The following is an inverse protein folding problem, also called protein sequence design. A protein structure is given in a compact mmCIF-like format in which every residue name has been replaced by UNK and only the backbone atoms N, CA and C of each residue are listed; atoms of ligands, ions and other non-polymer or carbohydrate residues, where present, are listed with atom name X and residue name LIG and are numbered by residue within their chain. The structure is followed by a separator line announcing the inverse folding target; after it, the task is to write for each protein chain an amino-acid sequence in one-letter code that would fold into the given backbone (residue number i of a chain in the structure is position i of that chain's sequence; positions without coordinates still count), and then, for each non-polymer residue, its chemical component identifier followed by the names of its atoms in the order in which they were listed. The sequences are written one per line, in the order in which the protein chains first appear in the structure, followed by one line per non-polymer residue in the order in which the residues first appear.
data_IF_224430242157
#
_entry.id   IF_224430242157
#
_cell.length_a   1.000
_cell.length_b   1.000
_cell.length_c   1.000
_cell.angle_alpha   90.00
_cell.angle_beta   90.00
_cell.angle_gamma   90.00
#
_symmetry.space_group_name_H-M   'P 1'
#
loop_
_entity.id
_entity.type
_entity.pdbx_description
1 polymer ?
#
# COMPACT_ATOMS: atom_id res chain seq x y z
N UNK A 1 50.90 -32.52 12.05
CA UNK A 1 50.75 -31.82 10.92
C UNK A 1 48.79 -31.82 10.96
N UNK A 2 48.75 -30.58 11.38
CA UNK A 2 47.13 -30.44 11.44
C UNK A 2 47.27 -29.21 10.18
N UNK A 3 46.05 -29.02 9.31
CA UNK A 3 45.45 -28.06 8.54
C UNK A 3 45.01 -26.82 9.43
N UNK A 4 45.88 -25.61 9.03
CA UNK A 4 45.44 -24.24 9.77
C UNK A 4 44.25 -24.18 8.19
N UNK A 5 42.61 -23.91 8.73
CA UNK A 5 42.03 -23.37 8.07
C UNK A 5 41.92 -21.48 7.87
N UNK A 6 42.38 -21.20 6.64
CA UNK A 6 42.58 -19.26 6.91
C UNK A 6 40.84 -19.29 6.38
N UNK A 7 40.01 -18.77 7.50
CA UNK A 7 38.55 -18.15 7.38
C UNK A 7 39.25 -16.54 6.41
N UNK A 8 38.74 -16.70 5.16
CA UNK A 8 38.77 -15.31 4.41
C UNK A 8 37.92 -14.45 4.74
N UNK A 9 37.93 -13.80 5.58
CA UNK A 9 36.43 -12.47 5.35
C UNK A 9 36.42 -11.56 4.57
N UNK A 10 35.42 -11.96 3.80
CA UNK A 10 35.74 -11.31 2.76
C UNK A 10 34.95 -9.60 3.31
N UNK A 11 35.36 -8.90 4.06
CA UNK A 11 35.03 -7.77 4.09
C UNK A 11 34.45 -7.04 2.58
N UNK A 12 33.38 -7.01 2.13
CA UNK A 12 32.72 -6.25 0.81
C UNK A 12 32.17 -5.35 2.19
N UNK A 13 32.94 -3.94 1.45
CA UNK A 13 32.64 -2.36 1.85
C UNK A 13 31.42 -2.48 1.31
N UNK A 14 29.95 -1.89 1.45
CA UNK A 14 29.14 -1.66 0.62
C UNK A 14 28.93 0.02 0.44
N UNK A 15 29.54 0.14 -0.80
CA UNK A 15 29.20 1.31 -0.93
C UNK A 15 27.94 2.28 -1.06
N UNK A 16 27.75 2.52 0.22
CA UNK A 16 26.09 3.49 -0.01
C UNK A 16 26.14 4.51 -0.93
N UNK A 17 25.79 4.31 -1.97
CA UNK A 17 25.21 4.74 -2.83
C UNK A 17 24.25 5.38 -2.76
N UNK A 18 24.42 6.90 -2.37
CA UNK A 18 22.73 8.16 -2.02
C UNK A 18 22.41 8.43 -3.38
N UNK A 19 21.41 7.75 -3.84
CA UNK A 19 20.56 8.04 -4.76
C UNK A 19 19.68 9.51 -4.45
N UNK A 20 20.17 10.57 -4.85
CA UNK A 20 19.58 11.94 -4.61
C UNK A 20 18.01 12.45 -5.68
N UNK A 21 16.98 11.61 -5.47
CA UNK A 21 15.79 11.68 -5.82
C UNK A 21 15.13 12.80 -5.36
N UNK A 22 14.74 13.14 -6.78
CA UNK A 22 13.80 14.81 -6.80
C UNK A 22 12.30 14.68 -7.50
N UNK A 23 11.79 15.82 -6.77
CA UNK A 23 10.49 15.49 -7.08
C UNK A 23 9.91 16.87 -6.79
N UNK A 24 8.49 17.04 -7.11
CA UNK A 24 8.19 18.64 -6.87
C UNK A 24 8.70 19.77 -5.47
N UNK A 25 8.34 19.18 -4.48
CA UNK A 25 9.08 19.64 -3.30
C UNK A 25 10.56 20.02 -3.22
N UNK A 26 10.93 19.79 -4.11
CA UNK A 26 12.75 20.29 -4.00
C UNK A 26 12.28 21.56 -4.84
N UNK A 27 11.37 22.51 -5.19
CA UNK A 27 11.07 23.54 -6.00
C UNK A 27 9.85 24.25 -5.47
N UNK A 28 9.09 23.42 -5.20
CA UNK A 28 7.90 23.65 -4.26
C UNK A 28 7.89 24.31 -2.91
N UNK A 29 7.78 25.14 -2.14
CA UNK A 29 7.73 24.70 -0.41
C UNK A 29 6.93 24.77 0.28
N UNK A 30 6.40 24.38 1.04
CA UNK A 30 5.25 24.13 2.27
C UNK A 30 4.33 24.72 2.49
N UNK A 31 5.28 26.16 2.62
CA UNK A 31 4.48 27.99 2.72
C UNK A 31 3.77 28.19 1.58
N UNK A 32 3.87 27.83 0.42
CA UNK A 32 3.59 28.69 -0.74
C UNK A 32 2.49 27.98 -0.90
N UNK A 33 1.44 26.91 -0.03
CA UNK A 33 0.30 25.96 -0.25
C UNK A 33 -0.04 25.90 1.15
N UNK A 34 0.36 26.19 1.95
CA UNK A 34 -0.12 26.20 2.97
C UNK A 34 -1.86 25.87 3.75
N UNK A 35 -2.19 27.24 3.36
CA UNK A 35 -3.48 27.58 3.49
C UNK A 35 -4.45 26.61 2.16
N UNK A 36 -4.12 26.13 1.43
CA UNK A 36 -4.68 25.30 0.76
C UNK A 36 -4.49 23.95 1.23
N UNK A 37 -3.35 23.47 1.66
CA UNK A 37 -3.72 22.15 2.46
C UNK A 37 -4.33 22.10 3.57
N UNK A 38 -4.37 23.41 4.25
CA UNK A 38 -5.37 23.53 5.38
C UNK A 38 -7.08 23.68 5.39
N UNK A 39 -7.16 23.33 3.75
CA UNK A 39 -8.38 23.24 3.91
C UNK A 39 -9.47 21.89 4.59
N UNK A 40 -10.22 22.36 5.53
CA UNK A 40 -11.03 21.47 5.74
C UNK A 40 -12.34 20.90 5.06
N UNK A 41 -12.25 19.25 4.76
CA UNK A 41 -13.03 18.82 3.83
C UNK A 41 -14.11 18.42 4.41
N UNK A 42 -15.52 18.21 4.31
CA UNK A 42 -16.89 17.65 5.05
C UNK A 42 -16.70 15.81 4.21
N UNK A 43 -16.40 15.44 5.35
CA UNK A 43 -16.27 13.99 4.90
C UNK A 43 -17.75 13.19 4.91
N UNK A 44 -19.16 13.98 5.45
CA UNK A 44 -19.98 13.29 6.30
C UNK A 44 -21.00 13.81 5.04
N UNK A 45 -20.60 13.59 3.65
CA UNK A 45 -21.13 14.18 2.36
C UNK A 45 -21.90 12.71 2.14
N UNK A 46 -23.54 12.81 2.00
CA UNK A 46 -24.09 11.94 1.18
C UNK A 46 -23.32 10.92 -0.13
N UNK A 47 -23.35 9.91 0.01
CA UNK A 47 -22.30 8.62 -1.33
C UNK A 47 -23.42 9.24 -2.53
N UNK A 48 -22.85 8.94 -3.33
CA UNK A 48 -23.73 9.34 -4.80
C UNK A 48 -23.33 8.26 -5.74
N UNK A 49 -24.48 7.52 -5.96
CA UNK A 49 -24.86 6.67 -6.30
C UNK A 49 -24.35 6.39 -8.16
N UNK A 50 -24.41 8.13 -8.39
CA UNK A 50 -24.29 7.96 -10.04
C UNK A 50 -23.74 9.46 -10.62
N UNK A 51 -23.37 9.78 -11.15
CA UNK A 51 -22.74 11.46 -11.60
C UNK A 51 -23.63 11.90 -11.71
N UNK A 52 -23.83 13.23 -10.74
CA UNK A 52 -25.12 13.99 -10.76
C UNK A 52 -25.39 14.76 -11.90
N UNK A 53 -24.28 14.78 -12.62
CA UNK A 53 -24.25 16.29 -13.81
C UNK A 53 -23.08 16.23 -14.47
N UNK A 54 -23.19 16.64 -16.07
CA UNK A 54 -22.15 16.57 -16.57
C UNK A 54 -20.68 17.55 -15.82
N UNK A 55 -19.62 17.07 -16.58
CA UNK A 55 -18.35 17.66 -16.18
C UNK A 55 -18.36 19.23 -17.15
N UNK A 56 -17.71 20.30 -15.88
CA UNK A 56 -18.09 21.49 -16.19
C UNK A 56 -16.37 21.19 -17.13
N UNK A 57 -16.36 22.56 -17.90
CA UNK A 57 -14.70 21.65 -18.60
C UNK A 57 -14.44 23.49 -19.09
N UNK A 58 -13.19 23.63 -19.18
CA UNK A 58 -12.59 25.25 -20.36
C UNK A 58 -12.26 24.35 -21.97
N UNK A 59 -12.23 23.15 -22.34
CA UNK A 59 -11.59 22.67 -23.47
C UNK A 59 -12.14 21.07 -23.19
N UNK A 60 -13.47 20.95 -23.90
CA UNK A 60 -14.09 19.52 -24.27
C UNK A 60 -13.19 18.66 -25.80
N UNK A 61 -12.92 17.77 -25.25
CA UNK A 61 -12.72 16.82 -26.64
C UNK A 61 -13.50 15.54 -26.60
N UNK A 62 -14.81 15.86 -27.65
CA UNK A 62 -15.91 14.26 -27.25
C UNK A 62 -16.00 13.74 -28.66
N UNK A 63 -14.54 13.79 -29.57
CA UNK A 63 -14.92 13.12 -31.20
C UNK A 63 -13.41 13.54 -31.33
N UNK A 64 -13.39 12.34 -32.48
CA UNK A 64 -11.90 12.21 -33.34
C UNK A 64 -10.55 12.28 -32.44
N UNK A 65 -9.84 12.67 -32.83
CA UNK A 65 -8.27 12.70 -32.22
C UNK A 65 -7.84 14.12 -32.37
N UNK A 66 -7.07 14.34 -30.93
CA UNK A 66 -6.77 15.82 -31.07
C UNK A 66 -5.29 15.75 -30.80
N UNK A 67 -4.38 16.39 -30.82
CA UNK A 67 -2.97 16.64 -31.02
C UNK A 67 -3.03 17.89 -30.43
N UNK A 68 -1.97 18.28 -28.96
CA UNK A 68 -1.63 19.63 -28.78
C UNK A 68 -0.10 19.13 -28.74
N UNK A 69 0.35 20.27 -28.49
CA UNK A 69 2.19 20.69 -28.11
C UNK A 69 2.15 22.01 -28.01
N UNK A 70 3.42 21.54 -26.85
CA UNK A 70 3.96 23.19 -26.19
C UNK A 70 2.97 24.60 -26.14
N UNK A 71 1.65 23.91 -25.37
CA UNK A 71 0.75 24.99 -25.03
C UNK A 71 0.51 24.96 -23.56
N UNK A 72 0.48 26.29 -22.52
CA UNK A 72 -0.27 26.24 -21.66
C UNK A 72 -1.90 26.01 -21.38
N UNK A 73 -2.37 25.37 -20.63
CA UNK A 73 -4.01 25.66 -20.42
C UNK A 73 -4.17 25.63 -18.68
N UNK A 74 -5.27 26.74 -18.48
CA UNK A 74 -5.48 26.87 -17.15
C UNK A 74 -7.05 26.73 -16.88
N UNK A 75 -7.63 27.01 -15.44
CA UNK A 75 -8.61 27.56 -15.13
C UNK A 75 -8.72 27.91 -13.62
N UNK A 76 -9.03 29.17 -12.96
CA UNK A 76 -9.47 29.47 -12.19
C UNK A 76 -10.93 28.82 -11.26
N UNK A 77 -11.92 28.59 -12.48
CA UNK A 77 -13.32 28.21 -12.27
C UNK A 77 -13.57 27.09 -11.46
N UNK A 78 -14.21 26.82 -10.33
CA UNK A 78 -14.75 26.12 -9.13
C UNK A 78 -15.63 25.18 -10.17
N UNK A 79 -14.78 23.61 -9.98
CA UNK A 79 -15.87 22.48 -10.15
C UNK A 79 -15.45 22.30 -11.67
N UNK A 80 -14.76 23.16 -12.63
CA UNK A 80 -14.39 23.25 -13.91
C UNK A 80 -13.18 22.38 -14.08
N UNK A 81 -13.33 21.20 -14.65
CA UNK A 81 -11.84 20.24 -15.41
C UNK A 81 -11.43 21.38 -16.36
N UNK A 82 -9.81 21.44 -16.47
CA UNK A 82 -9.50 22.03 -17.42
C UNK A 82 -9.29 21.55 -18.74
N UNK A 83 -9.49 20.13 -18.81
CA UNK A 83 -9.66 19.39 -19.99
C UNK A 83 -10.38 18.05 -19.86
N UNK A 84 -11.30 17.48 -21.04
CA UNK A 84 -12.43 17.11 -20.45
C UNK A 84 -12.07 15.90 -21.61
N UNK A 85 -11.89 14.66 -21.88
CA UNK A 85 -12.20 13.63 -23.06
C UNK A 85 -12.92 12.92 -23.08
N UNK A 86 -14.05 12.75 -23.99
CA UNK A 86 -15.14 12.07 -23.78
C UNK A 86 -15.42 11.67 -24.94
N UNK A 87 -16.25 10.89 -24.87
CA UNK A 87 -17.32 9.57 -26.32
C UNK A 87 -16.27 9.10 -27.00
N UNK A 88 -15.03 8.32 -26.53
CA UNK A 88 -14.60 7.66 -27.25
C UNK A 88 -13.62 8.31 -28.40
N UNK A 89 -13.46 10.33 -27.43
CA UNK A 89 -12.07 10.72 -28.32
C UNK A 89 -11.05 10.42 -27.80
N UNK A 90 -9.99 10.44 -28.53
CA UNK A 90 -8.42 10.97 -28.28
C UNK A 90 -7.84 11.87 -28.24
N UNK A 91 -6.99 12.15 -27.41
CA UNK A 91 -5.82 12.68 -26.98
C UNK A 91 -4.44 12.51 -27.19
N UNK A 92 -3.88 12.99 -27.34
CA UNK A 92 -1.87 13.15 -27.37
C UNK A 92 -1.83 14.72 -27.21
N UNK A 93 -1.17 14.91 -26.09
CA UNK A 93 -0.47 15.71 -25.38
C UNK A 93 0.93 15.87 -25.47
N UNK A 94 1.96 17.03 -25.59
CA UNK A 94 3.64 16.85 -25.45
C UNK A 94 3.64 18.11 -25.13
N UNK A 95 4.77 18.11 -24.10
CA UNK A 95 5.31 19.59 -23.65
C UNK A 95 4.53 20.63 -23.35
N UNK A 96 3.01 20.14 -22.23
CA UNK A 96 2.23 20.97 -22.31
C UNK A 96 1.94 21.48 -20.53
N UNK A 97 1.90 22.43 -19.93
CA UNK A 97 1.65 23.03 -18.98
C UNK A 97 0.52 22.96 -18.35
N UNK A 98 -0.08 22.91 -17.41
CA UNK A 98 -1.81 22.69 -17.12
C UNK A 98 -1.67 23.13 -15.13
N UNK A 99 -2.04 24.36 -15.24
CA UNK A 99 -2.46 24.75 -14.00
C UNK A 99 -4.51 25.11 -13.55
N UNK A 100 -4.54 24.31 -12.34
CA UNK A 100 -5.33 24.78 -11.94
C UNK A 100 -5.79 25.18 -10.21
N UNK A 101 -6.49 26.01 -10.78
CA UNK A 101 -6.74 26.43 -9.02
C UNK A 101 -8.10 26.76 -8.52
N UNK A 102 -8.65 26.73 -9.26
CA UNK A 102 -10.29 26.78 -8.33
C UNK A 102 -11.03 25.54 -7.68
N UNK A 103 -11.85 25.69 -6.53
CA UNK A 103 -11.93 24.80 -5.72
C UNK A 103 -12.74 23.66 -6.18
N UNK A 104 -13.00 22.59 -5.41
CA UNK A 104 -14.42 21.82 -5.80
C UNK A 104 -15.23 22.06 -4.30
N UNK A 105 -16.34 22.48 -4.72
CA UNK A 105 -17.26 22.55 -3.77
C UNK A 105 -17.71 21.15 -3.15
N UNK A 106 -17.16 19.88 -4.06
CA UNK A 106 -17.91 18.57 -3.54
C UNK A 106 -17.03 17.95 -3.46
N UNK A 107 -16.24 17.28 -2.57
CA UNK A 107 -15.23 16.00 -2.76
C UNK A 107 -15.69 14.75 -3.52
N UNK A 108 -17.13 13.95 -3.10
CA UNK A 108 -17.48 13.16 -3.10
C UNK A 108 -17.68 12.91 -4.92
N UNK A 109 -18.01 14.44 -5.64
CA UNK A 109 -17.60 14.82 -6.94
C UNK A 109 -16.33 14.49 -7.31
N UNK A 110 -15.78 14.90 -6.78
CA UNK A 110 -14.05 14.81 -7.22
C UNK A 110 -14.00 13.70 -6.81
N UNK A 111 -13.85 12.38 -5.95
CA UNK A 111 -13.37 11.61 -5.83
C UNK A 111 -14.27 10.84 -6.57
N UNK A 112 -14.91 10.54 -6.90
CA UNK A 112 -16.03 8.97 -7.57
C UNK A 112 -16.03 9.59 -9.13
N UNK A 113 -16.37 11.14 -9.48
CA UNK A 113 -15.97 10.75 -11.36
C UNK A 113 -15.11 12.28 -11.67
N UNK A 114 -14.10 12.48 -10.69
CA UNK A 114 -13.18 13.34 -11.31
C UNK A 114 -13.58 14.78 -11.25
N UNK A 115 -14.46 15.38 -10.93
CA UNK A 115 -15.03 17.07 -11.03
C UNK A 115 -13.98 17.84 -10.80
N UNK A 116 -13.89 18.79 -11.41
CA UNK A 116 -12.60 19.73 -10.88
C UNK A 116 -11.01 18.74 -11.71
N UNK A 117 -10.96 18.08 -11.81
CA UNK A 117 -10.08 17.61 -11.91
C UNK A 117 -8.92 18.27 -13.15
N UNK A 118 -7.55 18.42 -13.52
CA UNK A 118 -7.18 18.82 -14.12
C UNK A 118 -6.53 18.53 -15.87
N UNK A 119 -7.21 16.77 -16.09
CA UNK A 119 -7.32 16.50 -16.74
C UNK A 119 -8.47 15.11 -16.65
N UNK A 120 -9.57 15.43 -16.99
CA UNK A 120 -10.36 14.39 -17.11
C UNK A 120 -10.94 13.16 -18.27
N UNK A 121 -10.36 12.10 -18.46
CA UNK A 121 -10.62 10.89 -19.33
C UNK A 121 -11.77 10.42 -19.08
N UNK A 122 -12.77 10.03 -19.85
CA UNK A 122 -13.92 9.36 -19.68
C UNK A 122 -14.73 9.03 -21.05
N UNK A 123 -15.86 7.95 -20.59
CA UNK A 123 -16.31 7.46 -21.47
C UNK A 123 -15.79 6.60 -22.64
N UNK A 124 -14.61 5.98 -22.68
CA UNK A 124 -14.22 4.63 -23.45
C UNK A 124 -13.20 5.80 -24.31
N UNK A 125 -12.48 6.86 -23.54
CA UNK A 125 -11.90 7.15 -24.18
C UNK A 125 -10.67 6.93 -24.27
N UNK A 126 -8.93 7.75 -25.16
CA UNK A 126 -7.99 7.24 -24.44
C UNK A 126 -7.01 8.83 -24.31
N UNK A 127 -6.40 8.48 -23.27
CA UNK A 127 -5.37 10.35 -23.87
C UNK A 127 -4.08 9.36 -23.80
N UNK A 128 -2.72 10.06 -24.22
CA UNK A 128 -1.44 9.87 -24.59
C UNK A 128 -0.86 11.34 -24.31
N UNK A 129 -0.14 11.15 -22.67
CA UNK A 129 0.28 12.84 -22.04
C UNK A 129 1.87 12.41 -21.71
N UNK A 130 2.98 13.39 -22.64
CA UNK A 130 4.16 13.13 -22.60
C UNK A 130 4.92 14.19 -22.31
N UNK A 131 5.54 14.57 -21.29
CA UNK A 131 6.35 15.89 -20.62
C UNK A 131 5.42 16.94 -20.58
N UNK A 132 4.41 16.42 -19.25
CA UNK A 132 3.42 17.22 -19.02
C UNK A 132 3.91 17.69 -17.72
N UNK A 133 3.93 18.93 -17.64
CA UNK A 133 3.76 19.95 -16.26
C UNK A 133 2.15 20.09 -15.53
N UNK A 134 1.90 19.63 -14.85
CA UNK A 134 0.26 19.45 -14.18
C UNK A 134 0.91 20.02 -12.16
N UNK A 135 0.00 21.38 -12.54
CA UNK A 135 -0.22 21.66 -11.15
C UNK A 135 -1.60 22.03 -10.77
N UNK A 136 -1.98 21.76 -9.63
CA UNK A 136 -3.61 21.42 -9.08
C UNK A 136 -3.66 22.04 -7.53
N UNK A 137 -4.70 22.71 -7.46
CA UNK A 137 -5.03 23.13 -6.61
C UNK A 137 -5.95 23.26 -5.88
N UNK A 138 -6.39 23.09 -4.47
CA UNK A 138 -7.94 23.11 -3.75
C UNK A 138 -8.69 21.96 -3.90
N UNK A 139 -7.93 20.61 -3.63
CA UNK A 139 -8.11 19.31 -3.94
C UNK A 139 -8.65 18.80 -5.32
N UNK A 140 -8.15 19.41 -5.88
CA UNK A 140 -8.14 19.61 -8.00
C UNK A 140 -7.10 18.15 -8.38
N UNK A 141 -7.26 16.76 -8.36
CA UNK A 141 -6.79 15.72 -9.08
C UNK A 141 -5.58 16.49 -10.60
N UNK A 142 -4.82 15.84 -10.63
CA UNK A 142 -4.10 16.14 -11.77
C UNK A 142 -4.56 15.28 -12.95
N UNK A 143 -4.55 13.71 -12.85
CA UNK A 143 -5.26 13.43 -13.83
C UNK A 143 -6.24 12.11 -13.39
N UNK A 144 -7.38 12.30 -14.32
CA UNK A 144 -8.48 11.47 -13.46
C UNK A 144 -8.60 10.79 -14.87
N UNK A 145 -9.28 9.02 -14.69
CA UNK A 145 -9.89 8.40 -15.42
C UNK A 145 -11.04 7.58 -15.07
N UNK A 146 -12.15 7.49 -15.94
CA UNK A 146 -12.95 7.21 -15.43
C UNK A 146 -13.69 6.10 -16.54
N UNK A 147 -14.71 5.28 -16.44
CA UNK A 147 -15.19 4.37 -17.06
C UNK A 147 -14.84 3.21 -18.33
N UNK A 148 -15.40 1.91 -18.14
CA UNK A 148 -14.55 0.90 -18.68
C UNK A 148 -14.47 1.42 -20.34
N UNK A 149 -13.01 0.94 -20.76
CA UNK A 149 -12.21 0.76 -21.89
C UNK A 149 -11.93 2.23 -22.35
N UNK A 150 -11.82 2.98 -20.94
CA UNK A 150 -11.06 4.36 -20.70
C UNK A 150 -9.58 4.55 -20.55
N UNK A 151 -8.56 4.55 -21.17
CA UNK A 151 -6.97 4.67 -20.42
C UNK A 151 -6.42 5.67 -21.06
N UNK A 152 -5.78 6.11 -19.75
CA UNK A 152 -4.44 7.29 -19.77
C UNK A 152 -3.03 6.57 -19.87
N UNK A 153 -2.74 7.18 -20.80
CA UNK A 153 -0.93 6.91 -21.07
C UNK A 153 -0.23 8.06 -20.41
N UNK A 154 0.34 8.10 -19.46
CA UNK A 154 1.49 9.02 -19.30
C UNK A 154 2.72 9.34 -18.97
N UNK A 155 3.84 10.18 -19.33
CA UNK A 155 5.12 9.78 -19.34
C UNK A 155 5.53 10.97 -19.37
N UNK A 156 7.17 10.87 -18.60
CA UNK A 156 7.66 12.05 -18.63
C UNK A 156 7.19 13.13 -18.15
N UNK A 157 6.27 13.08 -16.52
CA UNK A 157 5.69 13.94 -15.97
C UNK A 157 6.13 14.72 -14.95
N UNK A 158 5.84 15.80 -14.53
CA UNK A 158 6.04 16.70 -13.19
C UNK A 158 4.99 16.94 -13.00
N UNK A 159 3.94 16.64 -11.59
CA UNK A 159 2.89 16.05 -11.01
C UNK A 159 2.90 17.19 -9.22
N UNK A 160 2.14 17.80 -9.25
CA UNK A 160 1.92 18.84 -8.17
C UNK A 160 0.51 18.64 -7.95
N UNK A 161 0.39 18.64 -6.88
CA UNK A 161 -1.09 18.47 -5.93
C UNK A 161 -1.50 19.04 -4.78
N UNK A 162 -1.97 20.21 -4.77
CA UNK A 162 -2.51 20.87 -2.58
C UNK A 162 -4.02 20.85 -2.61
N UNK A 163 -4.67 20.73 -1.75
CA UNK A 163 -5.65 20.99 -0.79
C UNK A 163 -5.82 18.80 -0.73
N UNK A 164 -7.37 19.40 0.15
CA UNK A 164 -8.02 17.69 0.38
C UNK A 164 -8.50 16.88 -1.06
N UNK A 165 -7.59 15.78 -0.85
CA UNK A 165 -8.42 15.18 -1.73
C UNK A 165 -7.78 14.78 -3.16
N UNK A 166 -6.68 15.88 -3.29
CA UNK A 166 -5.73 16.11 -4.48
C UNK A 166 -4.79 15.05 -5.14
N UNK A 167 -4.96 14.54 -5.28
CA UNK A 167 -4.84 12.91 -5.91
C UNK A 167 -4.02 13.31 -7.51
N UNK A 168 -2.54 12.48 -7.74
CA UNK A 168 -1.72 12.55 -8.87
C UNK A 168 -2.39 11.97 -9.90
N UNK A 169 -2.33 11.01 -10.11
CA UNK A 169 -2.91 9.79 -11.07
C UNK A 169 -4.16 9.14 -10.24
N UNK A 170 -5.45 9.51 -10.41
CA UNK A 170 -6.95 9.08 -10.20
C UNK A 170 -7.55 8.08 -11.03
N UNK A 171 -7.91 7.04 -11.38
CA UNK A 171 -8.91 6.11 -11.64
C UNK A 171 -9.86 6.04 -10.80
N UNK A 172 -11.13 5.65 -11.60
CA UNK A 172 -12.70 5.08 -10.93
C UNK A 172 -13.71 4.80 -12.18
N UNK A 173 -14.32 4.15 -12.12
CA UNK A 173 -15.33 3.49 -12.70
C UNK A 173 -15.12 2.55 -13.80
N UNK A 174 -14.16 1.61 -13.65
CA UNK A 174 -13.06 0.97 -14.44
C UNK A 174 -12.34 1.09 -15.32
N UNK A 175 -11.62 3.16 -15.14
CA UNK A 175 -11.02 3.52 -15.73
C UNK A 175 -9.17 3.31 -15.07
N UNK A 176 -8.61 3.15 -16.25
CA UNK A 176 -7.11 2.63 -16.16
C UNK A 176 -6.27 4.20 -16.79
N UNK A 177 -5.24 3.98 -15.78
CA UNK A 177 -3.87 5.25 -16.03
C UNK A 177 -2.60 3.99 -15.47
N UNK A 178 -2.07 4.43 -16.82
CA UNK A 178 -0.69 3.83 -17.30
C UNK A 178 0.55 4.60 -17.45
N UNK A 179 1.36 4.69 -15.79
CA UNK A 179 2.37 6.33 -16.24
C UNK A 179 3.68 5.67 -15.92
N UNK A 180 4.48 6.46 -16.40
CA UNK A 180 5.99 6.10 -16.30
C UNK A 180 6.80 7.14 -16.37
N UNK A 181 7.92 7.17 -15.59
CA UNK A 181 9.03 8.26 -15.14
C UNK A 181 8.05 9.53 -14.41
N UNK A 182 7.39 9.12 -13.59
CA UNK A 182 6.57 10.40 -13.38
C UNK A 182 7.64 11.23 -12.05
N UNK A 183 7.40 12.25 -12.01
CA UNK A 183 7.95 12.97 -10.36
C UNK A 183 7.00 13.38 -9.87
N UNK A 184 6.27 12.89 -8.58
CA UNK A 184 4.99 13.53 -7.84
C UNK A 184 5.02 14.04 -6.56
N UNK A 185 4.63 14.93 -6.48
CA UNK A 185 4.45 15.37 -5.07
C UNK A 185 2.70 16.14 -4.35
N UNK A 186 2.45 15.51 -3.25
CA UNK A 186 1.21 16.09 -2.95
C UNK A 186 1.15 16.36 -1.59
N UNK A 187 0.33 17.80 -0.99
CA UNK A 187 0.63 18.38 0.12
C UNK A 187 -0.56 18.11 0.98
N UNK A 188 -1.47 17.83 0.33
CA UNK A 188 -2.99 17.49 0.93
C UNK A 188 -3.77 16.57 2.27
N UNK A 189 -4.41 16.54 2.42
CA UNK A 189 -4.78 15.20 3.72
C UNK A 189 -5.66 14.43 2.29
N UNK A 190 -5.40 13.05 2.79
CA UNK A 190 -6.25 11.66 2.02
C UNK A 190 -5.90 12.19 0.27
N UNK A 191 -4.63 12.54 0.24
CA UNK A 191 -3.99 12.99 -1.33
C UNK A 191 -2.40 11.83 -1.70
N UNK A 192 -3.56 11.17 -1.74
CA UNK A 192 -2.27 10.01 -2.45
C UNK A 192 -1.73 10.08 -3.70
N UNK A 193 -0.87 9.46 -3.95
CA UNK A 193 0.13 10.21 -5.36
C UNK A 193 -0.24 9.12 -6.82
N UNK A 194 -0.82 7.75 -6.27
CA UNK A 194 -1.68 7.06 -7.25
C UNK A 194 -2.82 6.10 -6.55
N UNK A 195 -3.78 6.47 -7.04
CA UNK A 195 -5.22 6.42 -6.74
C UNK A 195 -6.36 5.36 -7.64
N UNK A 196 -6.60 4.38 -7.52
CA UNK A 196 -7.60 3.50 -7.74
C UNK A 196 -8.76 3.96 -6.59
N UNK A 197 -10.06 4.31 -7.13
CA UNK A 197 -11.43 4.60 -6.28
C UNK A 197 -12.51 3.69 -6.64
N UNK A 198 -13.60 3.48 -5.78
CA UNK A 198 -14.57 2.76 -5.84
C UNK A 198 -15.86 3.77 -7.23
N UNK A 199 -16.51 3.05 -7.66
CA UNK A 199 -16.00 1.96 -8.61
C UNK A 199 -14.77 1.25 -9.34
N UNK A 200 -14.43 0.27 -8.84
CA UNK A 200 -12.73 -0.12 -9.27
C UNK A 200 -12.07 0.66 -10.39
N UNK A 201 -10.54 1.43 -9.57
CA UNK A 201 -9.78 1.83 -10.44
C UNK A 201 -8.34 0.99 -10.47
N UNK A 202 -7.97 1.12 -12.13
CA UNK A 202 -7.06 0.64 -11.96
C UNK A 202 -5.52 1.42 -12.28
N UNK A 203 -4.33 0.86 -11.94
CA UNK A 203 -3.51 1.99 -11.83
C UNK A 203 -2.22 1.04 -11.96
N UNK A 204 -0.93 1.51 -12.99
CA UNK A 204 -0.21 0.79 -13.32
C UNK A 204 1.12 2.11 -13.17
N UNK A 205 2.04 2.04 -12.36
CA UNK A 205 2.87 3.27 -12.24
C UNK A 205 4.65 2.52 -12.75
N UNK A 206 5.52 2.91 -13.57
CA UNK A 206 6.79 2.81 -13.60
C UNK A 206 7.60 3.65 -13.62
N UNK A 207 8.90 3.06 -13.06
CA UNK A 207 10.07 4.31 -13.16
C UNK A 207 9.57 5.51 -12.60
N UNK A 208 9.47 5.38 -11.45
CA UNK A 208 8.73 7.03 -10.63
C UNK A 208 9.29 7.30 -9.36
N UNK A 209 9.08 8.45 -9.33
CA UNK A 209 8.97 8.99 -7.52
C UNK A 209 7.95 9.80 -7.22
N UNK A 210 7.78 9.69 -6.13
CA UNK A 210 6.60 10.10 -5.14
C UNK A 210 6.76 10.64 -3.83
N UNK A 211 6.26 11.64 -3.19
CA UNK A 211 6.10 12.29 -1.95
C UNK A 211 4.65 12.52 -2.00
N UNK A 212 3.88 11.99 -1.00
CA UNK A 212 2.60 12.85 -0.34
C UNK A 212 3.01 13.22 0.88
N UNK A 213 2.78 14.22 1.45
CA UNK A 213 2.65 14.71 2.88
C UNK A 213 1.87 14.56 4.01
N UNK A 214 0.56 15.16 3.46
CA UNK A 214 -0.71 15.16 4.36
C UNK A 214 -1.38 14.23 4.95
N UNK A 215 -1.88 13.99 5.65
CA UNK A 215 -2.33 12.90 6.67
C UNK A 215 -3.47 11.62 5.71
N UNK A 216 -3.40 10.57 6.05
CA UNK A 216 -4.06 9.96 5.16
C UNK A 216 -3.76 9.44 3.49
N UNK A 217 -2.54 10.38 3.19
CA UNK A 217 -2.18 10.18 1.92
C UNK A 217 -1.19 9.21 1.56
N UNK A 218 -1.33 7.90 0.96
CA UNK A 218 -0.39 7.03 0.81
C UNK A 218 0.24 7.20 -0.52
N UNK A 219 1.36 6.46 -1.12
CA UNK A 219 1.72 6.33 -2.19
C UNK A 219 0.68 6.04 -3.08
N UNK A 220 -0.03 4.42 -2.78
CA UNK A 220 -1.04 4.25 -3.09
C UNK A 220 -2.39 3.73 -2.55
N UNK A 221 -3.54 4.24 -2.90
CA UNK A 221 -4.71 4.58 -2.68
C UNK A 221 -5.45 3.26 -3.82
N UNK A 222 -5.47 1.96 -3.03
CA UNK A 222 -5.77 1.11 -3.84
C UNK A 222 -7.79 0.51 -3.64
N UNK A 223 -8.29 1.04 -4.43
CA UNK A 223 -10.00 0.39 -4.80
C UNK A 223 -9.90 -0.32 -6.22
N UNK A 224 -9.51 -1.18 -6.45
CA UNK A 224 -9.39 -1.82 -7.84
C UNK A 224 -8.08 -2.50 -7.54
N UNK A 225 -6.92 -2.68 -8.70
CA UNK A 225 -5.64 -3.10 -8.85
C UNK A 225 -4.56 -1.73 -9.08
N UNK A 226 -3.46 -2.32 -8.33
CA UNK A 226 -2.09 -1.32 -8.21
C UNK A 226 -1.10 -2.15 -8.77
N UNK A 227 -0.47 -1.82 -9.31
CA UNK A 227 0.73 -2.24 -10.38
C UNK A 227 2.13 -1.57 -10.10
N UNK A 228 3.13 -1.69 -9.40
CA UNK A 228 4.00 -0.55 -9.53
C UNK A 228 5.43 -1.42 -9.83
N UNK A 229 6.35 -0.49 -10.40
CA UNK A 229 7.73 -1.54 -10.95
C UNK A 229 8.58 -0.26 -10.46
N UNK A 230 10.13 -0.49 -10.02
CA UNK A 230 11.04 0.70 -9.90
C UNK A 230 10.28 2.29 -9.27
N UNK A 231 9.56 2.38 -8.17
CA UNK A 231 9.48 3.17 -7.69
C UNK A 231 9.62 3.40 -6.48
N UNK A 232 10.26 4.79 -6.18
CA UNK A 232 10.75 5.22 -4.90
C UNK A 232 9.67 6.28 -4.28
N UNK A 233 9.31 6.00 -3.28
CA UNK A 233 8.07 6.54 -2.40
C UNK A 233 8.80 6.97 -1.26
N UNK A 234 7.78 8.28 -0.94
CA UNK A 234 7.84 8.62 0.65
C UNK A 234 6.36 9.39 0.79
N UNK A 235 5.69 8.54 2.08
CA UNK A 235 4.64 8.75 2.68
C UNK A 235 4.75 9.30 4.03
N UNK A 236 4.63 11.04 4.44
CA UNK A 236 4.94 11.47 5.37
C UNK A 236 4.14 11.39 6.56
N UNK A 237 2.94 10.49 6.66
CA UNK A 237 2.13 10.75 7.26
C UNK A 237 0.65 10.20 6.94
N UNK A 238 1.18 8.75 6.00
CA UNK A 238 0.33 7.86 5.39
C UNK A 238 1.13 6.43 4.93
N UNK A 239 0.77 5.46 4.65
CA UNK A 239 1.40 4.54 4.71
C UNK A 239 1.57 3.89 3.25
N UNK A 240 2.19 3.02 2.82
CA UNK A 240 2.92 2.82 1.34
C UNK A 240 1.32 2.42 0.78
N UNK A 241 0.67 1.78 1.08
CA UNK A 241 -0.79 1.00 0.46
C UNK A 241 -1.51 1.72 1.27
N UNK A 242 -2.62 2.00 0.85
CA UNK A 242 -3.83 2.24 1.93
C UNK A 242 -4.86 0.92 0.93
N UNK A 243 -5.51 0.03 1.31
CA UNK A 243 -6.94 -0.67 0.77
C UNK A 243 -8.04 -0.99 1.57
N UNK A 244 -9.20 -0.90 0.81
CA UNK A 244 -10.63 -0.45 1.33
C UNK A 244 -11.50 -1.63 0.55
N UNK A 245 -11.69 -2.70 1.24
CA UNK A 245 -12.09 -4.20 0.61
C UNK A 245 -10.93 -4.95 0.17
N UNK A 246 -11.77 -6.15 -0.36
CA UNK A 246 -10.65 -7.24 -1.06
C UNK A 246 -9.88 -5.99 -2.14
N UNK A 247 -9.04 -5.94 -2.25
CA UNK A 247 -8.46 -4.93 -3.51
C UNK A 247 -6.75 -5.49 -3.43
N UNK A 248 -6.29 -5.52 -4.63
CA UNK A 248 -4.97 -6.26 -5.11
C UNK A 248 -3.87 -5.19 -5.72
N UNK A 249 -2.39 -5.45 -5.03
CA UNK A 249 -1.10 -4.32 -5.51
C UNK A 249 -0.32 -5.47 -5.26
N UNK A 250 0.66 -5.62 -6.38
CA UNK A 250 1.68 -5.79 -6.70
C UNK A 250 2.80 -4.89 -6.85
N UNK A 251 3.63 -4.68 -5.91
CA UNK A 251 4.92 -3.52 -5.91
C UNK A 251 6.10 -4.45 -6.29
N UNK A 252 6.98 -3.92 -7.38
CA UNK A 252 8.02 -4.75 -8.10
C UNK A 252 9.20 -4.28 -7.75
N UNK A 253 10.29 -4.05 -7.13
CA UNK A 253 11.92 -3.14 -7.13
C UNK A 253 10.96 -1.70 -6.63
N UNK A 254 10.60 -1.73 -5.83
CA UNK A 254 10.11 -0.63 -4.77
C UNK A 254 11.09 0.02 -3.71
N UNK A 255 11.14 0.93 -3.60
CA UNK A 255 12.37 1.14 -1.96
C UNK A 255 10.91 2.66 -1.40
N UNK A 256 10.06 2.17 -0.79
CA UNK A 256 8.83 2.82 0.11
C UNK A 256 9.11 2.84 1.41
N UNK A 257 8.41 4.52 1.88
CA UNK A 257 8.49 4.84 3.38
C UNK A 257 7.19 5.47 3.34
N UNK A 258 6.99 4.92 4.65
CA UNK A 258 5.52 5.01 5.66
C UNK A 258 5.71 6.23 6.78
N UNK A 259 5.10 6.71 6.81
CA UNK A 259 5.02 7.68 8.16
C UNK A 259 3.95 7.55 9.35
N UNK A 260 2.34 6.96 8.46
CA UNK A 260 1.50 7.14 9.44
C UNK A 260 0.88 5.76 9.10
N UNK A 261 -0.13 5.05 10.25
CA UNK A 261 -1.15 3.58 10.13
C UNK A 261 -0.03 2.52 9.69
N UNK A 262 1.13 2.19 9.12
CA UNK A 262 1.97 1.06 8.73
C UNK A 262 2.76 1.28 7.71
N UNK A 263 3.75 0.34 7.16
CA UNK A 263 4.30 0.61 6.15
C UNK A 263 3.02 -0.35 5.34
N UNK A 264 2.02 -1.17 5.31
CA UNK A 264 1.08 -1.11 4.45
C UNK A 264 -0.27 -1.19 5.56
N UNK A 265 -1.49 -0.71 5.18
CA UNK A 265 -2.90 -0.69 5.93
C UNK A 265 -3.55 -1.44 4.74
N UNK A 266 -4.07 -2.40 5.08
CA UNK A 266 -5.15 -3.57 4.57
C UNK A 266 -6.80 -3.49 5.34
N UNK A 267 -7.82 -2.85 4.75
CA UNK A 267 -8.49 -3.35 5.72
C UNK A 267 -10.40 -3.25 5.19
N UNK A 268 -11.34 -3.72 5.47
CA UNK A 268 -12.59 -3.44 5.29
C UNK A 268 -13.52 -2.70 6.20
N UNK A 269 -13.64 -1.05 5.61
CA UNK A 269 -14.62 -0.73 6.01
C UNK A 269 -16.02 -1.16 6.55
N UNK A 270 -16.12 -2.34 5.47
CA UNK A 270 -17.83 -2.79 5.06
C UNK A 270 -17.80 -4.24 5.77
N UNK A 271 -18.33 -5.01 5.03
CA UNK A 271 -18.69 -6.51 5.60
C UNK A 271 -17.51 -7.15 5.21
N UNK A 272 -16.50 -7.78 5.92
CA UNK A 272 -15.56 -8.45 5.32
C UNK A 272 -15.27 -9.82 4.56
N UNK A 273 -15.02 -9.36 3.38
CA UNK A 273 -14.75 -10.43 1.87
C UNK A 273 -12.93 -11.18 1.97
N UNK A 274 -13.10 -12.01 1.18
CA UNK A 274 -11.90 -12.81 0.97
C UNK A 274 -11.93 -12.20 -0.88
N UNK A 275 -10.27 -11.98 -1.22
CA UNK A 275 -9.78 -12.22 -2.40
C UNK A 275 -8.82 -10.89 -2.37
N UNK A 276 -8.29 -10.07 -1.05
CA UNK A 276 -7.52 -9.17 -1.28
C UNK A 276 -6.16 -9.90 -1.53
N UNK A 277 -4.88 -9.04 -1.88
CA UNK A 277 -4.09 -9.63 -2.83
C UNK A 277 -3.05 -8.33 -2.30
N UNK A 278 -1.37 -8.91 -1.72
CA UNK A 278 -0.12 -7.96 -1.67
C UNK A 278 1.12 -8.96 -1.88
N UNK A 279 1.40 -8.80 -3.21
CA UNK A 279 2.75 -8.78 -3.56
C UNK A 279 3.45 -7.96 -3.33
N UNK A 280 4.48 -8.30 -2.84
CA UNK A 280 6.07 -8.00 -2.77
C UNK A 280 6.94 -8.54 -3.37
N UNK A 281 7.73 -8.27 -4.26
CA UNK A 281 8.81 -8.85 -5.12
C UNK A 281 9.77 -7.58 -5.14
N UNK A 282 11.17 -8.48 -4.97
CA UNK A 282 12.09 -7.06 -4.83
C UNK A 282 12.29 -5.86 -4.16
N UNK A 283 11.36 -5.71 -2.76
CA UNK A 283 10.96 -4.54 -2.51
C UNK A 283 11.07 -4.49 -1.32
N UNK A 284 11.32 -3.34 -0.94
CA UNK A 284 11.47 -2.56 0.52
C UNK A 284 10.61 -1.45 1.16
N UNK A 285 10.28 -1.93 2.21
CA UNK A 285 8.82 -1.32 2.89
C UNK A 285 9.83 -0.31 4.55
N UNK A 286 9.79 0.64 4.50
CA UNK A 286 10.60 1.15 5.77
C UNK A 286 9.01 2.03 6.31
N UNK A 287 9.23 1.64 7.53
CA UNK A 287 8.05 2.75 8.70
C UNK A 287 8.81 3.41 9.31
N UNK A 288 8.88 4.82 9.52
CA UNK A 288 9.32 6.04 10.34
C UNK A 288 8.71 6.04 11.62
N UNK A 289 8.06 5.42 12.26
CA UNK A 289 7.62 5.43 13.67
C UNK A 289 7.65 4.02 14.69
N UNK A 290 8.06 4.43 15.56
CA UNK A 290 8.31 3.18 16.45
C UNK A 290 7.04 2.72 17.14
N UNK A 291 5.86 3.10 16.51
CA UNK A 291 4.89 2.21 16.82
C UNK A 291 4.08 1.64 15.18
N UNK A 292 4.65 2.04 14.51
CA UNK A 292 3.67 1.31 13.22
C UNK A 292 4.51 -0.14 12.89
N UNK A 293 3.82 -1.14 12.63
CA UNK A 293 3.99 -1.91 12.68
C UNK A 293 4.27 -2.34 11.13
N UNK A 294 5.17 -3.08 10.41
CA UNK A 294 5.59 -3.42 9.10
C UNK A 294 4.20 -3.06 7.85
N UNK A 295 3.45 -4.32 8.39
CA UNK A 295 2.48 -4.54 7.63
C UNK A 295 0.87 -4.64 8.44
N UNK A 296 -0.44 -4.16 8.08
CA UNK A 296 -1.27 -3.78 9.21
C UNK A 296 -2.25 -4.67 8.59
N UNK A 297 -3.26 -5.21 8.95
CA UNK A 297 -4.45 -6.31 8.25
C UNK A 297 -5.74 -5.85 9.62
N UNK A 298 -6.69 -4.85 8.88
CA UNK A 298 -7.85 -4.86 9.91
C UNK A 298 -9.11 -5.48 8.95
N UNK A 299 -9.88 -6.37 9.65
CA UNK A 299 -11.76 -6.74 9.02
C UNK A 299 -11.54 -7.24 7.48
N UNK A 300 -10.62 -7.86 7.15
CA UNK A 300 -10.01 -8.38 6.03
C UNK A 300 -9.50 -9.91 6.17
N UNK A 301 -10.04 -10.56 4.78
CA UNK A 301 -9.06 -11.82 4.51
C UNK A 301 -8.40 -11.51 3.53
N UNK A 302 -6.70 -11.61 3.58
CA UNK A 302 -6.08 -11.64 2.47
C UNK A 302 -4.99 -12.35 2.11
N UNK A 303 -4.41 -12.64 1.09
CA UNK A 303 -3.21 -13.28 0.75
C UNK A 303 -2.01 -12.55 0.65
N UNK A 304 -0.82 -12.76 1.34
CA UNK A 304 0.61 -11.65 1.32
C UNK A 304 1.70 -12.80 0.50
N UNK A 305 2.33 -12.22 -0.35
CA UNK A 305 3.45 -13.04 -1.08
C UNK A 305 5.04 -12.12 -0.54
N UNK A 306 5.54 -12.18 0.06
CA UNK A 306 7.08 -11.32 0.43
C UNK A 306 7.66 -12.27 -0.37
N UNK A 307 8.80 -11.80 -1.46
CA UNK A 307 9.25 -12.40 -2.39
C UNK A 307 10.74 -11.83 -2.20
N UNK A 308 11.91 -12.28 -1.59
CA UNK A 308 13.57 -11.21 -2.04
C UNK A 308 13.33 -9.64 -1.63
N UNK A 309 12.33 -9.35 -0.71
CA UNK A 309 12.01 -8.41 -0.29
C UNK A 309 12.27 -8.22 1.22
N UNK A 310 11.96 -6.75 1.93
CA UNK A 310 12.33 -6.43 3.14
C UNK A 310 11.29 -5.51 3.22
N UNK A 311 11.01 -5.30 4.89
CA UNK A 311 10.10 -4.69 5.82
C UNK A 311 10.79 -4.23 6.96
N UNK A 312 11.28 -3.11 6.73
CA UNK A 312 12.18 -2.30 8.16
C UNK A 312 10.84 -1.53 8.76
N UNK A 313 11.39 -2.06 10.42
CA UNK A 313 10.24 -1.57 10.90
C UNK A 313 10.90 -1.25 12.29
N UNK A 314 11.13 0.03 13.06
CA UNK A 314 11.22 -0.38 14.58
C UNK A 314 10.51 -0.67 15.52
N UNK A 315 9.60 -0.33 15.32
CA UNK A 315 8.43 -1.00 16.34
C UNK A 315 8.63 -2.55 16.72
N UNK A 316 8.98 -3.52 16.05
CA UNK A 316 9.43 -4.75 16.90
C UNK A 316 8.25 -5.45 15.93
N UNK A 317 7.13 -4.89 15.85
CA UNK A 317 5.87 -5.70 14.99
C UNK A 317 6.17 -5.94 13.39
N UNK A 318 5.99 -6.68 13.02
CA UNK A 318 6.30 -7.33 11.57
C UNK A 318 5.34 -7.01 10.83
N UNK A 319 3.87 -7.89 11.52
CA UNK A 319 2.29 -7.80 10.96
C UNK A 319 1.41 -7.70 11.85
N UNK A 320 0.64 -7.55 12.08
CA UNK A 320 -0.87 -6.76 12.71
C UNK A 320 -2.09 -7.46 11.72
N UNK A 321 -2.88 -8.41 12.69
CA UNK A 321 -3.63 -8.89 12.24
C UNK A 321 -4.79 -8.15 13.03
N UNK A 322 -5.76 -7.56 12.60
CA UNK A 322 -6.58 -6.93 14.02
C UNK A 322 -8.59 -6.72 13.42
N UNK A 323 -9.13 -7.02 14.61
CA UNK A 323 -10.51 -6.76 14.89
C UNK A 323 -10.83 -5.60 14.54
N UNK A 324 -10.88 -4.75 13.66
CA UNK A 324 -10.31 -3.43 13.61
C UNK A 324 -10.51 -2.34 12.18
N UNK A 325 -10.75 -1.45 11.75
CA UNK A 325 -10.69 -0.79 10.31
C UNK A 325 -9.85 0.62 10.73
N UNK A 326 -9.68 1.53 9.67
CA UNK A 326 -9.59 2.66 9.90
C UNK A 326 -10.86 3.64 9.80
N UNK A 327 -10.74 5.16 10.69
CA UNK A 327 -11.77 5.65 10.73
C UNK A 327 -11.55 6.82 8.92
N UNK A 328 -12.32 7.57 8.59
CA UNK A 328 -12.85 8.36 7.60
C UNK A 328 -11.63 8.78 7.51
N UNK A 329 -11.38 9.31 8.32
CA UNK A 329 -10.29 11.05 8.71
C UNK A 329 -8.65 10.09 8.09
N UNK A 330 -8.95 8.94 8.30
CA UNK A 330 -7.60 7.92 8.01
C UNK A 330 -6.15 8.15 8.69
N UNK A 331 -6.33 8.58 10.02
CA UNK A 331 -5.56 8.61 10.77
C UNK A 331 -5.12 7.97 12.18
N UNK A 332 -6.21 6.49 12.52
CA UNK A 332 -6.13 6.24 13.23
C UNK A 332 -7.08 4.63 13.02
N UNK A 333 -6.58 3.36 13.87
CA UNK A 333 -7.68 2.15 13.81
C UNK A 333 -9.19 2.21 14.72
N UNK A 334 -10.02 2.26 14.31
CA UNK A 334 -10.95 2.09 14.51
C UNK A 334 -11.57 1.05 14.90
N UNK A 335 -12.61 0.84 16.11
CA UNK A 335 -12.79 -0.53 16.87
C UNK A 335 -14.42 -1.25 16.52
N UNK A 336 -14.63 -1.89 17.15
CA UNK A 336 -16.22 -2.22 17.24
C UNK A 336 -17.06 -1.35 17.91
N UNK A 337 -16.75 -0.42 18.73
CA UNK A 337 -17.55 0.91 18.99
C UNK A 337 -17.74 1.47 18.00
N UNK A 338 -16.81 1.66 17.20
CA UNK A 338 -17.36 2.63 15.94
C UNK A 338 -17.57 1.85 14.89
N UNK A 339 -17.81 1.11 15.00
CA UNK A 339 -18.24 0.09 13.47
C UNK A 339 -18.49 -1.58 13.86
N UNK A 340 -19.92 -1.55 13.85
CA UNK A 340 -20.66 -2.98 14.35
C UNK A 340 -20.19 -4.11 13.43
N UNK A 341 -20.34 -3.89 12.17
CA UNK A 341 -19.73 -4.51 11.06
C UNK A 341 -18.23 -5.15 10.82
N UNK A 342 -17.86 -5.52 12.08
CA UNK A 342 -16.24 -5.60 11.86
C UNK A 342 -16.29 -7.22 11.98
N UNK A 343 -15.08 -8.16 11.64
CA UNK A 343 -14.99 -9.06 11.86
C UNK A 343 -13.13 -9.75 11.97
N UNK A 344 -13.25 -10.60 12.46
CA UNK A 344 -11.55 -10.76 12.86
C UNK A 344 -10.55 -10.88 11.54
N UNK A 345 -9.87 -9.73 11.46
CA UNK A 345 -8.73 -10.42 10.03
C UNK A 345 -8.33 -11.99 10.09
N UNK A 346 -8.19 -12.44 8.61
CA UNK A 346 -7.56 -13.70 8.64
C UNK A 346 -6.45 -13.34 7.57
N UNK A 347 -5.08 -13.09 7.78
CA UNK A 347 -3.86 -12.98 7.03
C UNK A 347 -3.59 -14.42 6.64
N UNK A 348 -2.84 -14.68 5.58
CA UNK A 348 -2.21 -15.54 4.76
C UNK A 348 -1.04 -15.36 4.20
N UNK A 349 0.35 -15.62 4.96
CA UNK A 349 1.51 -15.02 4.27
C UNK A 349 2.39 -15.98 4.00
N UNK A 350 3.49 -16.04 2.50
CA UNK A 350 3.98 -16.90 1.68
C UNK A 350 5.44 -15.51 1.96
N UNK A 351 6.74 -16.58 2.75
CA UNK A 351 7.85 -15.53 2.75
C UNK A 351 8.52 -16.41 1.84
N UNK A 352 9.21 -16.15 0.87
CA UNK A 352 9.97 -16.97 -0.30
C UNK A 352 11.19 -15.76 -0.46
N UNK A 353 12.59 -16.66 -0.50
CA UNK A 353 13.85 -16.00 -0.41
C UNK A 353 14.11 -14.57 0.55
N UNK A 354 13.23 -14.53 1.61
CA UNK A 354 13.32 -12.95 2.10
C UNK A 354 14.09 -13.17 3.69
N UNK A 355 14.69 -12.56 4.18
CA UNK A 355 15.15 -12.22 6.06
C UNK A 355 14.20 -11.34 6.08
N UNK A 356 13.61 -11.61 7.25
CA UNK A 356 12.24 -10.91 8.12
C UNK A 356 12.34 -10.50 9.83
N UNK A 357 12.62 -9.69 10.26
CA UNK A 357 12.40 -9.46 11.69
C UNK A 357 11.35 -8.60 12.26
N UNK A 358 10.81 -9.21 13.55
CA UNK A 358 9.78 -8.65 14.18
C UNK A 358 8.72 -9.68 14.33
N UNK A 359 7.77 -9.14 15.29
CA UNK A 359 6.48 -10.63 15.80
C UNK A 359 5.45 -10.45 14.96
N UNK A 360 4.81 -11.48 14.76
CA UNK A 360 3.26 -11.54 14.32
C UNK A 360 2.39 -11.53 15.80
N UNK A 361 1.50 -10.07 15.62
CA UNK A 361 0.92 -9.96 16.62
C UNK A 361 -0.52 -9.85 15.93
N UNK A 362 -1.77 -10.67 16.91
CA UNK A 362 -3.14 -10.80 16.33
C UNK A 362 -4.20 -10.55 17.35
N UNK A 363 -5.17 -10.00 17.19
CA UNK A 363 -6.27 -9.59 17.86
C UNK A 363 -7.51 -10.43 17.98
N UNK A 364 -8.07 -10.11 19.00
CA UNK A 364 -9.79 -10.37 18.84
C UNK A 364 -10.13 -11.64 17.97
N UNK A 365 -9.79 -12.83 17.74
CA UNK A 365 -10.01 -13.94 17.00
C UNK A 365 -9.05 -13.91 15.74
N UNK A 366 -8.72 -12.86 15.29
CA UNK A 366 -7.77 -12.83 14.25
C UNK A 366 -6.94 -13.69 13.90
N UNK A 367 -6.26 -14.15 12.70
CA UNK A 367 -5.70 -15.28 12.26
C UNK A 367 -4.48 -15.25 11.57
N UNK A 368 -3.53 -15.21 11.89
CA UNK A 368 -2.25 -15.47 11.10
C UNK A 368 -1.82 -16.71 10.81
N UNK A 369 -1.10 -16.83 9.47
CA UNK A 369 -0.45 -17.67 8.72
C UNK A 369 0.10 -17.59 7.88
N UNK A 370 1.25 -18.18 8.35
CA UNK A 370 2.51 -17.73 8.56
C UNK A 370 3.94 -18.99 7.87
N UNK A 371 3.93 -18.87 6.36
CA UNK A 371 4.92 -19.97 5.91
C UNK A 371 6.35 -19.58 5.24
N UNK A 372 6.97 -19.92 5.69
CA UNK A 372 8.89 -19.86 5.27
C UNK A 372 8.98 -20.76 4.18
N UNK A 373 9.13 -20.14 3.08
CA UNK A 373 9.82 -20.97 1.89
C UNK A 373 11.13 -20.67 1.35
N UNK A 374 11.63 -21.37 0.49
CA UNK A 374 12.61 -21.20 -0.61
C UNK A 374 14.05 -20.14 0.88
N UNK A 375 14.39 -20.99 1.31
CA UNK A 375 15.58 -20.22 1.95
C UNK A 375 15.08 -18.92 2.58
N UNK A 376 13.91 -18.97 3.10
CA UNK A 376 13.74 -17.84 3.77
C UNK A 376 14.22 -17.75 5.41
N UNK A 377 14.26 -16.55 6.21
CA UNK A 377 14.52 -16.49 7.62
C UNK A 377 13.60 -15.53 8.36
N UNK A 378 13.20 -16.04 9.70
CA UNK A 378 12.20 -15.40 10.33
C UNK A 378 13.06 -14.86 11.86
N UNK A 379 13.01 -13.79 12.20
CA UNK A 379 13.66 -13.29 14.05
C UNK A 379 12.56 -13.01 14.10
N UNK A 380 11.58 -13.86 15.08
CA UNK A 380 10.76 -13.31 16.10
C UNK A 380 10.03 -14.04 16.79
N UNK A 381 8.52 -13.65 16.98
CA UNK A 381 7.81 -14.35 18.24
C UNK A 381 6.62 -14.14 17.58
N UNK A 382 5.01 -15.19 18.49
CA UNK A 382 3.90 -14.93 17.81
C UNK A 382 3.20 -14.50 19.02
N UNK A 383 2.14 -13.87 18.83
CA UNK A 383 1.37 -13.45 20.48
C UNK A 383 0.28 -12.60 20.09
N UNK A 384 -0.66 -12.80 21.11
CA UNK A 384 -2.33 -12.48 21.42
C UNK A 384 -1.95 -10.68 21.61
N UNK A 385 -2.18 -9.78 21.06
CA UNK A 385 -1.60 -8.46 21.42
C UNK A 385 -3.04 -8.05 22.44
N UNK A 386 -4.05 -8.70 22.06
CA UNK A 386 -5.82 -8.63 23.50
C UNK A 386 -6.60 -9.46 22.85
N UNK A 387 -7.25 -9.96 23.68
CA UNK A 387 -8.06 -11.42 23.37
C UNK A 387 -7.62 -12.59 22.72
N UNK A 388 -8.63 -13.48 22.21
CA UNK A 388 -7.95 -14.61 21.48
C UNK A 388 -7.32 -14.35 20.33
N UNK A 389 -6.35 -14.92 19.83
CA UNK A 389 -5.55 -15.08 18.77
C UNK A 389 -5.05 -16.41 18.05
N UNK A 390 -4.98 -16.57 17.06
CA UNK A 390 -4.51 -17.51 16.44
C UNK A 390 -3.18 -17.75 15.40
N UNK A 391 -2.33 -18.64 15.45
CA UNK A 391 -0.91 -18.48 14.75
C UNK A 391 -0.90 -19.75 14.16
N UNK A 392 -0.40 -20.46 12.72
CA UNK A 392 -0.43 -21.06 11.92
C UNK A 392 1.14 -21.02 11.31
N UNK A 393 1.98 -21.69 11.95
CA UNK A 393 3.39 -21.43 11.41
C UNK A 393 4.01 -22.86 10.23
N UNK A 394 4.45 -22.52 9.05
CA UNK A 394 4.18 -23.64 8.31
C UNK A 394 6.13 -23.18 7.71
N UNK A 395 7.13 -24.46 7.61
CA UNK A 395 8.67 -24.34 7.09
C UNK A 395 9.00 -25.38 6.06
N UNK A 396 9.70 -24.77 5.61
CA UNK A 396 10.29 -26.18 4.28
C UNK A 396 11.86 -26.13 5.23
N UNK A 397 12.50 -27.07 4.14
CA UNK A 397 13.73 -27.64 4.91
C UNK A 397 14.71 -26.75 4.96
N UNK A 398 14.36 -25.92 3.98
CA UNK A 398 15.62 -24.51 3.50
C UNK A 398 15.34 -23.59 4.40
N UNK A 399 14.11 -22.79 5.21
CA UNK A 399 14.19 -21.87 5.92
C UNK A 399 13.80 -21.99 6.97
N UNK A 400 14.61 -21.12 8.00
CA UNK A 400 14.77 -21.10 9.35
C UNK A 400 13.64 -20.25 9.85
N UNK A 401 13.45 -20.64 11.07
CA UNK A 401 13.13 -19.34 12.44
C UNK A 401 13.53 -19.45 13.78
N UNK A 402 14.23 -18.61 14.01
CA UNK A 402 14.37 -18.17 15.42
C UNK A 402 14.05 -17.16 16.25
N UNK A 403 13.16 -18.18 17.41
CA UNK A 403 12.30 -17.44 18.51
C UNK A 403 13.53 -16.32 19.13
N UNK A 404 12.35 -14.97 19.43
CA UNK A 404 12.80 -13.95 19.93
C UNK A 404 12.11 -13.94 21.53
N UNK A 405 10.73 -14.85 21.31
CA UNK A 405 9.92 -15.05 22.77
C UNK A 405 9.03 -16.42 22.51
N UNK A 406 8.92 -17.08 24.07
CA UNK A 406 8.11 -18.26 24.03
C UNK A 406 6.94 -18.00 23.22
N UNK A 407 6.32 -18.79 22.32
CA UNK A 407 5.28 -18.59 21.55
C UNK A 407 4.41 -19.87 21.49
N UNK A 408 3.23 -19.32 21.09
CA UNK A 408 1.66 -20.63 20.81
C UNK A 408 1.50 -20.55 19.53
N UNK A 409 1.42 -21.61 19.31
CA UNK A 409 0.74 -21.86 17.74
C UNK A 409 -0.13 -22.87 17.88
N UNK A 410 -1.24 -22.91 17.25
CA UNK A 410 -2.58 -23.58 16.71
C UNK A 410 -2.00 -24.87 15.58
N UNK A 411 -1.43 -24.23 14.50
CA UNK A 411 -1.01 -25.23 13.73
C UNK A 411 0.68 -24.90 13.49
N UNK A 412 1.40 -26.11 13.66
CA UNK A 412 2.98 -26.59 13.49
C UNK A 412 3.05 -27.23 12.48
N UNK A 413 3.46 -26.94 11.11
CA UNK A 413 4.21 -27.82 10.25
C UNK A 413 5.79 -27.47 10.05
N UNK A 414 6.39 -28.49 9.69
CA UNK A 414 7.82 -28.78 8.83
C UNK A 414 7.98 -29.54 8.31
N UNK A 415 8.76 -29.24 7.12
CA UNK A 415 9.22 -30.24 6.31
C UNK A 415 10.43 -31.22 6.79
N UNK A 416 10.98 -30.30 7.40
CA UNK A 416 12.09 -30.77 8.65
C UNK A 416 11.61 -31.46 9.59
N UNK A 417 11.66 -33.20 9.89
CA UNK A 417 11.06 -33.69 10.83
C UNK A 417 11.62 -33.82 12.10
N UNK A 418 12.76 -33.03 12.49
CA UNK A 418 14.03 -32.67 13.38
C UNK A 418 13.87 -31.70 14.11
N UNK A 419 12.90 -30.69 13.37
CA UNK A 419 12.70 -29.08 14.10
C UNK A 419 13.98 -28.45 13.97
N UNK A 420 15.32 -28.95 13.44
CA UNK A 420 16.52 -28.33 13.42
C UNK A 420 16.82 -26.90 12.61
N UNK A 421 15.83 -26.42 11.79
CA UNK A 421 15.34 -24.76 11.46
C UNK A 421 14.71 -24.02 12.53
N UNK A 422 14.00 -24.58 13.20
CA UNK A 422 13.79 -23.82 14.31
C UNK A 422 14.95 -23.73 15.52
N UNK A 423 15.35 -22.34 15.87
CA UNK A 423 16.44 -21.72 16.70
C UNK A 423 15.85 -20.80 17.90
N UNK A 424 15.49 -21.89 18.89
CA UNK A 424 14.73 -21.37 20.14
C UNK A 424 15.55 -20.08 20.75
N UNK A 425 16.57 -19.89 20.87
CA UNK A 425 17.10 -19.30 21.63
C UNK A 425 17.04 -19.36 23.41
N UNK A 426 16.64 -20.14 24.24
CA UNK A 426 15.99 -20.49 24.82
C UNK A 426 14.87 -20.26 25.59
N UNK A 427 13.38 -20.13 24.53
CA UNK A 427 12.18 -19.74 24.46
C UNK A 427 11.62 -21.42 24.46
N UNK A 428 10.83 -21.66 24.79
CA UNK A 428 9.86 -22.57 24.42
C UNK A 428 8.43 -22.23 23.17
N UNK A 429 8.19 -23.29 22.50
CA UNK A 429 7.68 -23.20 21.05
C UNK A 429 5.98 -24.30 21.77
N UNK A 430 5.13 -23.32 21.99
CA UNK A 430 3.62 -24.52 22.62
C UNK A 430 3.53 -24.75 20.80
N UNK A 431 2.49 -25.99 21.11
CA UNK A 431 1.73 -26.34 19.64
C UNK A 431 0.52 -27.34 20.00
N UNK A 432 -0.59 -26.96 19.25
CA UNK A 432 -1.53 -28.07 19.66
C UNK A 432 -1.53 -29.00 19.45
N UNK A 433 -1.18 -30.20 19.69
CA UNK A 433 -1.43 -31.27 19.72
C UNK A 433 -2.41 -32.45 19.39
N UNK A 434 -3.48 -31.16 19.34
CA UNK A 434 -4.97 -32.22 18.65
C UNK A 434 -5.40 -31.71 17.31
N UNK A 435 -4.56 -30.10 16.33
CA UNK A 435 -4.66 -29.72 15.41
C UNK A 435 -4.12 -30.57 14.29
N UNK A 436 -5.21 -30.87 13.49
CA UNK A 436 -4.70 -31.88 12.21
C UNK A 436 -3.38 -31.53 11.69
N UNK A 437 -2.69 -30.33 11.38
CA UNK A 437 -1.66 -30.16 10.97
C UNK A 437 -0.11 -30.33 12.47
N UNK A 438 -0.14 -30.15 13.20
CA UNK A 438 0.38 -30.56 14.28
C UNK A 438 0.26 -32.23 14.74
N UNK A 439 0.12 -32.91 14.79
CA UNK A 439 -0.53 -34.40 14.58
C UNK A 439 0.87 -35.17 14.56
N UNK A 440 1.79 -34.69 13.66
CA UNK A 440 2.69 -35.32 13.07
C UNK A 440 4.00 -35.42 14.66
N UNK A 441 3.50 -34.35 15.57
CA UNK A 441 4.43 -34.26 16.42
C UNK A 441 4.10 -35.42 17.36
N UNK A 442 3.36 -36.10 17.32
CA UNK A 442 2.35 -37.18 18.50
C UNK A 442 2.51 -36.81 19.91
N UNK A 443 1.99 -35.54 19.66
CA UNK A 443 2.21 -34.75 21.58
C UNK A 443 3.35 -35.05 22.17
N UNK A 444 4.15 -35.03 21.54
CA UNK A 444 5.52 -35.16 22.53
C UNK A 444 6.73 -33.88 22.75
N UNK A 445 7.39 -33.71 24.03
CA UNK A 445 8.19 -32.43 23.82
C UNK A 445 9.30 -33.02 23.12
N UNK A 446 10.07 -32.08 21.75
CA UNK A 446 11.04 -32.06 21.42
C UNK A 446 11.79 -31.11 21.61
N UNK A 447 13.36 -31.30 22.02
CA UNK A 447 14.42 -30.56 22.20
C UNK A 447 14.91 -29.50 20.96
N UNK A 448 14.77 -28.22 21.06
CA UNK A 448 15.20 -27.59 19.77
C UNK A 448 16.55 -26.90 19.94
N UNK A 449 17.09 -26.52 19.08
CA UNK A 449 18.50 -25.83 18.73
C UNK A 449 18.20 -24.21 19.30
N UNK A 450 19.02 -24.44 20.60
CA UNK A 450 19.15 -22.94 21.36
C UNK A 450 18.63 -22.92 22.55
N UNK A 451 18.08 -24.44 22.89
CA UNK A 451 18.19 -24.25 24.53
C UNK A 451 16.57 -24.93 25.11
N UNK A 452 15.61 -24.52 24.18
CA UNK A 452 14.13 -24.77 24.56
C UNK A 452 13.83 -25.36 23.56
N UNK A 453 12.69 -26.12 24.11
CA UNK A 453 11.69 -27.11 23.90
C UNK A 453 10.34 -27.07 22.61
N UNK A 454 9.91 -27.65 21.55
CA UNK A 454 8.84 -27.58 21.15
C UNK A 454 7.80 -28.79 22.12
N UNK A 455 6.66 -28.15 22.61
CA UNK A 455 5.79 -28.96 23.74
C UNK A 455 4.21 -29.04 23.48
N UNK A 456 3.66 -29.82 23.43
CA UNK A 456 2.35 -29.66 23.61
C UNK A 456 1.39 -28.06 24.25
N UNK A 457 0.68 -27.91 23.95
CA UNK A 457 -0.36 -27.25 24.96
C UNK A 457 -0.33 -28.30 26.09
N UNK A 458 -0.76 -27.32 27.47
CA UNK A 458 -1.35 -28.05 28.61
C UNK A 458 -2.87 -28.05 28.24
N UNK A 459 -3.24 -29.24 28.29
CA UNK A 459 -5.09 -29.57 28.65
C UNK A 459 -5.58 -28.72 29.52
#
# INVERSE_FOLDING_TARGET
MAPSYLVLAALARAAVATIVVSDPSDVILPSDWAEDNALLADYDIPYLSSQPRDLDTVYLFDSGSKRLSHREFSTDLNDTCVIVVSEGAHLTASHVDIDKSGYSTNLNEASFYGFNAAINVANTSTAYLNHVNITTHNGAANVYSYGTDTVVHINDAWLYASGPVAHGLYASGNGTIIGRNLKHFSGGTRSSAFSGDGPAGYIEVYDSVSHCAGVGSATYYALGTIYAENVISHSDNGPVLFSDGAQTAELVNCDATAGLLGGVAMFSSSVRTSGAELKLKDSKITTLGDTLPGLWFGNLIVDVEINNSQINHSSGVLISANYSQITQEFNHYAGYEENSALSPAEVTVKVIESELDGDLVAYNGSTINFALKSYSSWLGAAYSGFGNAYFNIALDKSSNWTLTETTTVQNLTDSDKTLSNIISNGYDLYYNASATKSRWLKGKTISLTGGGSAQPISS
#
